data_IF_009473925840
#
_entry.id   IF_009473925840
#
_cell.length_a   1.000
_cell.length_b   1.000
_cell.length_c   1.000
_cell.angle_alpha   90.00
_cell.angle_beta   90.00
_cell.angle_gamma   90.00
#
_symmetry.space_group_name_H-M   'P 1'
#
loop_
_entity.id
_entity.type
_entity.pdbx_description
1 polymer ?
#
# COMPACT_ATOMS: atom_id res chain seq x y z
N UNK A 1 14.02 -23.44 19.86
CA UNK A 1 13.02 -23.59 18.70
C UNK A 1 13.12 -22.50 17.91
N UNK A 2 13.59 -21.97 16.45
CA UNK A 2 13.12 -21.30 15.49
C UNK A 2 11.67 -20.66 15.58
N UNK A 3 11.29 -19.54 15.96
CA UNK A 3 9.79 -19.18 15.45
C UNK A 3 10.14 -18.12 14.27
N UNK A 4 8.80 -18.99 13.50
CA UNK A 4 8.56 -18.02 11.96
C UNK A 4 6.86 -17.48 12.23
N UNK A 5 7.44 -15.87 11.36
CA UNK A 5 6.64 -15.10 10.88
C UNK A 5 6.12 -14.87 9.51
N UNK A 6 4.66 -15.39 9.22
CA UNK A 6 4.58 -15.39 7.75
C UNK A 6 3.84 -13.78 7.57
N UNK A 7 4.18 -13.67 6.19
CA UNK A 7 3.76 -12.30 5.55
C UNK A 7 3.47 -12.73 4.14
N UNK A 8 2.03 -12.45 3.84
CA UNK A 8 1.10 -12.55 2.95
C UNK A 8 1.05 -11.35 2.02
N UNK A 9 1.49 -11.13 0.91
CA UNK A 9 0.94 -9.06 0.30
C UNK A 9 0.44 -9.97 -0.84
N UNK A 10 -0.98 -9.77 -0.52
CA UNK A 10 -2.37 -10.27 -1.89
C UNK A 10 -2.48 -9.07 -3.06
N UNK A 11 -1.81 -9.39 -4.11
CA UNK A 11 -2.02 -8.36 -5.14
C UNK A 11 -2.70 -9.13 -6.35
N UNK A 12 -3.45 -7.90 -6.71
CA UNK A 12 -4.17 -7.89 -8.18
C UNK A 12 -3.51 -8.72 -9.29
N UNK A 13 -1.89 -8.98 -9.15
CA UNK A 13 -1.75 -9.62 -10.33
C UNK A 13 -0.63 -11.26 -9.90
N UNK A 14 -0.19 -10.70 -8.64
CA UNK A 14 0.43 -12.05 -7.73
C UNK A 14 0.38 -11.49 -6.00
N UNK A 15 0.36 -12.65 -5.68
CA UNK A 15 0.54 -12.79 -4.19
C UNK A 15 2.23 -13.00 -3.79
N UNK A 16 2.72 -12.36 -3.35
CA UNK A 16 4.06 -12.66 -2.56
C UNK A 16 3.92 -13.00 -0.79
N UNK A 17 4.43 -14.01 -1.32
CA UNK A 17 4.22 -15.42 0.81
C UNK A 17 5.83 -15.22 1.30
N UNK A 18 6.09 -14.89 1.58
CA UNK A 18 7.08 -14.89 2.87
C UNK A 18 7.39 -15.38 4.02
N UNK A 19 8.63 -16.07 4.59
CA UNK A 19 8.69 -16.11 6.15
C UNK A 19 9.79 -15.69 6.59
N UNK A 20 9.86 -14.89 7.68
CA UNK A 20 10.61 -14.57 8.13
C UNK A 20 10.62 -14.49 9.91
N UNK A 21 11.88 -14.82 10.40
CA UNK A 21 12.68 -14.35 11.62
C UNK A 21 11.88 -13.79 12.73
N UNK A 22 12.51 -13.54 14.00
CA UNK A 22 11.99 -12.64 14.72
C UNK A 22 12.53 -11.50 14.35
N UNK A 23 13.70 -11.24 13.84
CA UNK A 23 14.17 -9.82 13.50
C UNK A 23 14.00 -9.59 12.23
N UNK A 24 12.81 -9.99 11.26
CA UNK A 24 12.58 -9.42 10.25
C UNK A 24 13.07 -9.55 8.96
N UNK A 25 14.25 -10.58 9.27
CA UNK A 25 15.09 -11.44 7.94
C UNK A 25 13.89 -12.17 6.98
N UNK A 26 14.02 -12.12 5.83
CA UNK A 26 13.68 -13.31 5.28
C UNK A 26 14.17 -14.49 5.09
N UNK A 27 13.14 -15.48 5.00
CA UNK A 27 14.23 -16.69 4.84
C UNK A 27 13.73 -17.71 3.81
N UNK A 28 12.50 -17.39 3.31
CA UNK A 28 11.89 -18.11 1.87
C UNK A 28 10.95 -16.49 1.96
N UNK A 29 10.89 -16.90 0.43
CA UNK A 29 10.02 -15.73 -0.34
C UNK A 29 9.63 -16.61 -1.48
N UNK A 30 8.24 -16.23 -1.90
CA UNK A 30 7.93 -17.24 -3.25
C UNK A 30 6.60 -16.03 -3.84
N UNK A 31 6.35 -15.76 -5.16
CA UNK A 31 5.50 -15.01 -5.88
C UNK A 31 4.75 -16.29 -6.63
N UNK A 32 3.13 -15.87 -6.16
CA UNK A 32 2.55 -16.89 -6.71
C UNK A 32 1.36 -16.17 -7.82
N UNK A 33 1.30 -16.36 -8.74
CA UNK A 33 0.33 -15.79 -9.78
C UNK A 33 -1.36 -15.55 -9.20
N UNK A 34 -1.68 -14.32 -9.10
CA UNK A 34 -3.34 -14.47 -9.15
C UNK A 34 -4.09 -15.11 -9.88
N UNK A 35 -4.44 -16.29 -10.01
CA UNK A 35 -5.58 -16.69 -11.03
C UNK A 35 -6.91 -16.39 -10.08
N UNK A 36 -7.18 -18.21 -10.07
CA UNK A 36 -8.87 -18.62 -9.49
C UNK A 36 -8.26 -18.26 -8.10
N UNK A 37 -9.23 -17.92 -6.72
CA UNK A 37 -9.34 -17.68 -5.91
C UNK A 37 -8.80 -19.10 -4.96
N UNK A 38 -9.44 -20.38 -5.44
CA UNK A 38 -9.01 -21.63 -4.96
C UNK A 38 -7.84 -21.87 -5.34
N UNK A 39 -6.89 -21.92 -6.18
CA UNK A 39 -6.14 -22.76 -6.81
C UNK A 39 -4.26 -21.53 -6.41
N UNK A 40 -4.84 -20.19 -6.26
CA UNK A 40 -3.69 -19.30 -5.36
C UNK A 40 -3.48 -19.54 -3.89
N UNK A 41 -5.08 -19.62 -3.41
CA UNK A 41 -5.43 -19.82 -2.12
C UNK A 41 -4.62 -21.38 -1.76
N UNK A 42 -4.50 -22.18 -2.03
CA UNK A 42 -4.04 -23.54 -2.11
C UNK A 42 -2.60 -23.17 -2.44
N UNK A 43 -2.11 -23.06 -3.47
CA UNK A 43 -0.80 -22.51 -3.24
C UNK A 43 0.10 -21.79 -2.10
N UNK A 44 -1.10 -21.02 -1.56
CA UNK A 44 -0.39 -19.86 0.12
C UNK A 44 -0.43 -21.13 1.00
N UNK A 45 -1.27 -21.52 0.95
CA UNK A 45 -1.14 -23.38 2.21
C UNK A 45 -0.29 -23.66 2.22
N UNK A 46 -0.03 -24.31 0.78
CA UNK A 46 1.46 -25.21 0.85
C UNK A 46 2.45 -24.56 0.77
N UNK A 47 2.62 -23.30 0.37
CA UNK A 47 3.85 -22.57 0.92
C UNK A 47 4.05 -22.46 2.62
N UNK A 48 2.93 -22.17 3.43
CA UNK A 48 2.96 -22.08 4.80
C UNK A 48 3.24 -23.32 5.57
N UNK A 49 2.49 -24.29 5.28
CA UNK A 49 2.40 -25.41 5.91
C UNK A 49 3.79 -26.23 5.52
N UNK A 50 4.81 -25.72 5.01
CA UNK A 50 5.96 -26.58 5.17
C UNK A 50 6.61 -25.90 7.08
N UNK A 51 6.27 -25.27 6.97
CA UNK A 51 6.45 -24.22 8.58
C UNK A 51 6.23 -24.69 9.87
N UNK A 52 6.42 -25.88 10.45
CA UNK A 52 6.09 -26.15 11.53
C UNK A 52 6.02 -25.26 12.76
N UNK A 53 6.67 -24.19 12.82
CA UNK A 53 6.99 -23.63 13.86
C UNK A 53 6.41 -22.07 13.80
N UNK A 54 5.71 -22.37 12.48
CA UNK A 54 4.78 -20.73 12.30
C UNK A 54 3.94 -20.29 12.97
N UNK A 55 4.14 -19.36 13.63
CA UNK A 55 3.92 -18.10 15.08
C UNK A 55 2.38 -17.74 14.44
N UNK A 56 2.01 -17.04 13.32
CA UNK A 56 1.24 -15.98 13.03
C UNK A 56 2.26 -15.37 11.52
N UNK A 57 1.01 -15.16 10.55
CA UNK A 57 0.60 -14.62 9.64
C UNK A 57 0.27 -13.32 9.41
N UNK A 58 0.64 -12.45 8.62
CA UNK A 58 -0.10 -10.78 8.35
C UNK A 58 0.07 -10.80 6.78
N UNK A 59 -1.19 -10.50 7.15
CA UNK A 59 -1.67 -10.25 5.19
C UNK A 59 -2.21 -8.66 4.66
N UNK A 60 -1.66 -8.26 4.11
CA UNK A 60 -1.50 -6.79 3.25
C UNK A 60 -2.44 -7.38 2.18
N UNK A 61 -3.88 -6.98 1.70
CA UNK A 61 -4.63 -7.33 0.74
C UNK A 61 -4.59 -6.32 -0.15
N UNK A 62 -5.27 -6.44 -1.64
CA UNK A 62 -5.75 -5.24 -2.34
C UNK A 62 -6.94 -5.53 -1.45
N UNK A 63 -7.87 -4.35 -2.59
CA UNK A 63 -9.09 -4.04 -1.78
C UNK A 63 -10.28 -4.08 -2.95
N UNK A 64 -11.38 -3.79 -2.42
CA UNK A 64 -11.83 -3.50 -1.29
C UNK A 64 -11.88 -4.21 -0.56
N UNK A 65 -11.53 -4.08 0.96
CA UNK A 65 -11.37 -5.07 2.16
C UNK A 65 -12.24 -4.76 2.96
N UNK A 66 -13.07 -5.83 4.19
CA UNK A 66 -13.38 -5.72 5.06
C UNK A 66 -12.95 -6.18 6.57
N UNK A 67 -12.39 -4.95 7.48
CA UNK A 67 -11.70 -4.62 8.50
C UNK A 67 -12.63 -4.80 9.49
N UNK A 68 -13.79 -4.67 9.87
CA UNK A 68 -14.31 -4.54 10.62
C UNK A 68 -14.47 -5.61 11.29
N UNK A 69 -13.86 -6.49 12.70
CA UNK A 69 -13.62 -7.20 13.47
C UNK A 69 -15.41 -7.60 13.76
N UNK A 70 -16.35 -6.64 13.74
CA UNK A 70 -17.71 -6.93 13.96
C UNK A 70 -18.66 -7.74 13.22
N UNK A 71 -17.69 -7.22 12.09
CA UNK A 71 -19.08 -8.03 10.88
C UNK A 71 -18.68 -9.28 10.48
N UNK A 72 -19.54 -9.84 9.82
CA UNK A 72 -19.65 -11.09 9.55
C UNK A 72 -19.12 -11.39 8.34
N UNK A 73 -18.54 -10.41 7.66
CA UNK A 73 -17.71 -10.47 6.79
C UNK A 73 -16.18 -10.13 6.67
N UNK A 74 -15.83 -10.08 8.11
CA UNK A 74 -14.65 -9.74 8.61
C UNK A 74 -13.44 -10.93 7.69
N UNK A 75 -12.44 -9.99 7.16
CA UNK A 75 -11.33 -11.02 6.36
C UNK A 75 -12.01 -11.13 4.55
N UNK A 76 -12.60 -10.66 4.33
CA UNK A 76 -13.57 -10.58 3.14
C UNK A 76 -12.69 -9.67 1.88
N UNK A 77 -11.97 -10.23 0.32
CA UNK A 77 -12.07 -9.25 -0.06
C UNK A 77 -13.41 -9.14 -1.08
N UNK A 78 -14.24 -7.47 -0.65
CA UNK A 78 -15.41 -7.73 -0.96
C UNK A 78 -15.82 -6.92 -2.65
N UNK A 79 -16.03 -5.86 -2.73
CA UNK A 79 -16.66 -5.54 -4.01
C UNK A 79 -15.23 -5.57 -5.21
N UNK A 80 -14.41 -5.94 -5.39
CA UNK A 80 -13.32 -5.72 -5.99
C UNK A 80 -13.23 -6.06 -7.70
N UNK A 81 -12.81 -5.62 -8.38
CA UNK A 81 -12.81 -5.40 -9.72
C UNK A 81 -12.05 -6.98 -10.29
N UNK A 82 -11.58 -7.27 -9.36
CA UNK A 82 -10.76 -8.47 -9.90
C UNK A 82 -11.69 -9.44 -9.83
N UNK A 83 -11.73 -10.25 -11.48
CA UNK A 83 -12.74 -11.47 -11.74
C UNK A 83 -12.48 -12.52 -11.04
N UNK A 84 -13.68 -13.20 -10.16
CA UNK A 84 -13.71 -14.28 -9.46
C UNK A 84 -13.14 -13.88 -7.93
N UNK A 85 -12.49 -12.88 -7.72
CA UNK A 85 -12.07 -12.36 -6.39
C UNK A 85 -13.28 -12.01 -5.32
N UNK A 86 -14.46 -11.54 -5.91
CA UNK A 86 -15.57 -10.77 -5.30
C UNK A 86 -16.11 -11.54 -3.74
N UNK A 87 -16.51 -11.31 -2.96
CA UNK A 87 -16.63 -11.73 -1.53
C UNK A 87 -15.66 -13.47 -1.33
N UNK A 88 -14.48 -13.25 -1.87
CA UNK A 88 -13.85 -14.48 -1.35
C UNK A 88 -13.35 -13.75 0.17
N UNK A 89 -13.74 -15.36 1.10
CA UNK A 89 -13.40 -14.87 2.50
C UNK A 89 -11.51 -15.27 2.76
N UNK A 90 -10.93 -14.34 2.26
CA UNK A 90 -9.30 -15.05 2.46
C UNK A 90 -8.93 -15.18 3.70
N UNK A 91 -9.08 -14.76 4.90
CA UNK A 91 -8.84 -15.27 6.49
C UNK A 91 -9.71 -16.24 7.00
N UNK A 92 -10.71 -16.19 6.62
CA UNK A 92 -10.91 -17.64 7.07
C UNK A 92 -10.74 -18.81 6.47
N UNK A 93 -10.74 -19.07 5.04
CA UNK A 93 -9.56 -20.39 4.40
C UNK A 93 -8.45 -20.42 4.84
N UNK A 94 -7.38 -19.26 4.58
CA UNK A 94 -6.33 -19.64 5.52
C UNK A 94 -6.18 -20.07 7.10
N UNK A 95 -7.08 -19.38 8.04
CA UNK A 95 -7.49 -19.86 9.18
C UNK A 95 -7.72 -21.29 9.24
N UNK A 96 -8.35 -22.04 8.46
CA UNK A 96 -9.21 -23.32 8.59
C UNK A 96 -8.33 -23.76 8.60
N UNK A 97 -7.06 -23.79 7.80
CA UNK A 97 -5.82 -24.74 6.92
C UNK A 97 -4.54 -24.43 7.90
N UNK A 98 -4.50 -22.92 8.34
CA UNK A 98 -3.34 -23.34 8.86
C UNK A 98 -3.35 -22.84 11.07
N UNK A 99 -4.26 -22.88 11.26
CA UNK A 99 -4.64 -23.16 12.56
C UNK A 99 -3.58 -21.65 12.99
N UNK A 100 -2.98 -21.14 12.63
CA UNK A 100 -2.41 -20.05 13.50
C UNK A 100 -3.24 -18.32 13.16
N UNK A 101 -2.98 -17.79 14.70
CA UNK A 101 -3.37 -16.10 14.79
C UNK A 101 -3.14 -14.93 12.87
N UNK A 102 -4.02 -14.98 12.45
CA UNK A 102 -3.86 -13.86 11.43
C UNK A 102 -4.34 -12.74 11.53
N UNK A 103 -3.40 -11.80 11.38
CA UNK A 103 -3.71 -10.12 11.44
C UNK A 103 -3.98 -10.31 9.60
N UNK A 104 -5.12 -8.84 9.16
CA UNK A 104 -5.34 -8.43 8.26
C UNK A 104 -5.74 -7.13 7.74
N UNK A 105 -4.76 -6.46 7.03
CA UNK A 105 -5.47 -5.11 6.28
C UNK A 105 -4.72 -4.72 5.01
N UNK A 106 -4.95 -4.03 4.48
CA UNK A 106 -4.80 -3.26 3.20
C UNK A 106 -3.10 -3.37 2.99
N UNK A 107 -2.61 -3.56 1.77
CA UNK A 107 -1.18 -3.67 1.10
C UNK A 107 -0.23 -2.11 1.68
N UNK A 108 -1.42 -1.64 1.17
CA UNK A 108 -0.42 -0.17 1.40
C UNK A 108 -0.15 0.32 3.07
N UNK A 109 -1.14 -0.61 3.77
CA UNK A 109 -1.24 0.19 5.22
C UNK A 109 0.08 -1.47 5.88
N UNK A 110 0.23 -2.01 5.74
CA UNK A 110 1.58 -2.91 5.74
C UNK A 110 2.38 -2.23 5.25
N UNK A 111 2.83 -1.50 3.86
CA UNK A 111 3.73 -0.78 3.61
C UNK A 111 4.45 0.26 4.28
N UNK A 112 3.02 0.97 4.92
CA UNK A 112 3.14 2.21 5.85
C UNK A 112 3.75 1.95 7.41
N UNK A 113 3.38 0.90 7.87
CA UNK A 113 3.99 -0.16 9.05
C UNK A 113 5.25 -0.39 8.48
N UNK A 114 5.67 -1.08 7.71
CA UNK A 114 7.24 -1.61 7.28
C UNK A 114 7.79 -0.16 6.97
N UNK A 115 7.62 0.69 6.51
CA UNK A 115 8.32 2.22 6.46
C UNK A 115 8.78 2.88 8.05
N UNK A 116 7.90 2.75 8.17
CA UNK A 116 8.01 3.40 9.70
C UNK A 116 8.64 2.82 10.52
N UNK A 117 8.81 1.10 10.52
CA UNK A 117 9.31 0.37 11.30
C UNK A 117 10.97 0.42 10.72
N UNK A 118 11.30 0.42 9.56
CA UNK A 118 12.47 0.22 8.95
C UNK A 118 13.50 1.84 9.31
N UNK A 119 12.53 2.93 8.88
CA UNK A 119 12.89 4.07 9.31
C UNK A 119 13.59 4.12 10.81
N UNK A 120 12.99 3.99 11.69
CA UNK A 120 12.84 3.92 13.10
C UNK A 120 13.83 3.43 13.44
N UNK A 121 14.18 2.27 13.23
CA UNK A 121 15.72 1.25 13.08
C UNK A 121 16.86 1.85 12.40
N UNK A 122 16.78 3.11 11.26
CA UNK A 122 18.06 3.92 10.45
C UNK A 122 17.63 5.06 11.71
N UNK A 123 16.94 5.24 13.17
CA UNK A 123 17.16 6.36 13.41
C UNK A 123 16.54 7.71 13.32
N UNK A 124 15.40 7.52 12.55
CA UNK A 124 14.79 8.74 11.79
C UNK A 124 13.79 9.09 12.81
N UNK A 125 13.09 8.42 13.26
CA UNK A 125 12.07 8.50 14.62
C UNK A 125 10.75 9.07 14.25
N UNK A 126 10.07 8.48 13.04
CA UNK A 126 8.78 8.69 12.45
C UNK A 126 7.74 7.69 13.48
N UNK A 127 6.90 8.49 13.72
CA UNK A 127 5.44 7.90 14.42
C UNK A 127 4.30 8.10 13.44
N UNK A 128 3.90 9.45 12.76
CA UNK A 128 3.04 9.70 11.21
C UNK A 128 3.50 10.00 10.10
N UNK A 129 3.09 8.57 9.37
CA UNK A 129 3.38 8.27 7.96
C UNK A 129 1.76 8.25 7.02
N UNK A 130 1.93 8.87 6.15
CA UNK A 130 1.40 8.62 5.34
C UNK A 130 2.06 7.87 4.10
N UNK A 131 1.68 6.81 3.25
CA UNK A 131 1.72 6.26 2.25
C UNK A 131 1.31 6.20 0.91
N UNK A 132 1.67 6.05 0.00
CA UNK A 132 0.53 6.30 -1.12
C UNK A 132 2.05 5.12 -1.95
N UNK A 133 0.91 4.00 -2.94
CA UNK A 133 1.23 3.41 -3.91
C UNK A 133 0.49 4.03 -5.27
N UNK A 134 1.78 4.88 -6.06
CA UNK A 134 1.04 4.76 -7.38
C UNK A 134 1.53 3.95 -8.59
N UNK A 135 0.89 2.80 -9.30
CA UNK A 135 0.81 2.08 -9.90
C UNK A 135 0.13 1.92 -10.60
N UNK A 136 -0.54 0.54 -10.97
CA UNK A 136 -1.93 0.02 -12.05
C UNK A 136 -3.38 0.91 -11.11
N UNK A 137 -3.22 1.50 -9.95
CA UNK A 137 -4.20 2.31 -9.45
C UNK A 137 -2.94 3.35 -8.35
N UNK A 138 -4.10 4.07 -7.29
CA UNK A 138 -3.43 4.90 -6.43
C UNK A 138 -4.26 4.37 -4.90
N UNK A 139 -3.50 3.62 -4.03
CA UNK A 139 -3.85 3.42 -2.85
C UNK A 139 -3.09 3.95 -1.74
N UNK A 140 -3.81 4.13 -0.17
CA UNK A 140 -3.09 5.10 0.73
C UNK A 140 -3.28 4.40 1.97
N UNK A 141 -2.31 4.07 2.64
CA UNK A 141 -2.01 4.27 4.10
C UNK A 141 -1.26 5.18 5.04
N UNK A 142 -2.24 5.15 6.00
CA UNK A 142 -2.14 6.09 7.09
C UNK A 142 -2.26 5.54 8.62
N UNK A 143 -0.93 6.15 8.74
CA UNK A 143 -0.17 5.61 10.07
C UNK A 143 -0.19 6.52 10.95
N UNK A 144 -0.54 6.43 12.47
CA UNK A 144 -0.82 7.82 13.42
C UNK A 144 -0.46 7.02 14.82
N UNK A 145 0.98 7.12 15.29
CA UNK A 145 1.39 7.01 16.98
C UNK A 145 1.02 5.28 16.64
N UNK A 146 1.50 4.38 15.27
CA UNK A 146 1.20 3.16 15.73
C UNK A 146 -0.24 2.78 15.43
N UNK A 147 -1.26 3.20 15.16
CA UNK A 147 -2.01 2.75 14.59
C UNK A 147 -3.05 3.03 13.31
N UNK A 148 -3.53 2.47 12.68
CA UNK A 148 -3.92 2.93 11.19
C UNK A 148 -5.30 4.03 11.32
N UNK A 149 -5.45 4.64 10.51
CA UNK A 149 -6.57 5.87 10.64
C UNK A 149 -7.47 5.02 9.67
N UNK A 150 -8.90 5.11 10.11
CA UNK A 150 -10.05 4.27 9.86
C UNK A 150 -10.42 3.44 10.95
N UNK A 151 -11.97 3.83 10.66
CA UNK A 151 -13.05 3.11 11.69
C UNK A 151 -14.04 2.04 10.96
N UNK A 152 -14.87 2.55 10.28
CA UNK A 152 -15.54 1.65 9.18
C UNK A 152 -14.50 0.97 8.28
N UNK A 153 -13.66 1.22 7.83
CA UNK A 153 -12.81 0.65 6.83
C UNK A 153 -11.66 1.18 6.78
N UNK A 154 -10.64 1.46 5.87
CA UNK A 154 -9.67 2.07 5.42
C UNK A 154 -9.76 3.37 4.92
N UNK A 155 -8.52 4.58 4.49
CA UNK A 155 -8.81 5.38 4.14
C UNK A 155 -8.45 4.86 2.50
N UNK A 156 -9.38 5.31 1.35
CA UNK A 156 -9.54 5.57 0.07
C UNK A 156 -9.48 6.51 -0.80
N UNK A 157 -8.16 7.20 -0.29
CA UNK A 157 -7.57 8.67 -0.72
C UNK A 157 -7.08 8.49 -2.47
N UNK A 158 -6.92 7.57 -3.12
CA UNK A 158 -6.83 7.31 -4.29
C UNK A 158 -8.07 7.76 -5.16
N UNK A 159 -9.16 7.79 -4.30
CA UNK A 159 -10.67 8.39 -5.17
C UNK A 159 -10.80 9.34 -4.58
N UNK A 160 -10.36 10.77 -3.89
CA UNK A 160 -10.63 11.79 -3.68
C UNK A 160 -10.70 12.54 -5.12
N UNK A 161 -11.59 13.95 -5.11
CA UNK A 161 -11.28 14.49 -6.06
C UNK A 161 -10.63 16.05 -6.43
N UNK A 162 -9.41 16.04 -7.14
CA UNK A 162 -8.71 16.39 -7.19
C UNK A 162 -8.97 17.47 -7.95
N UNK A 163 -8.16 18.79 -8.64
CA UNK A 163 -8.28 19.99 -9.33
C UNK A 163 -7.72 19.26 -10.69
N UNK A 164 -8.55 19.50 -11.79
CA UNK A 164 -7.65 18.66 -13.20
C UNK A 164 -6.83 19.77 -13.73
N UNK A 165 -4.98 19.30 -14.10
CA UNK A 165 -4.76 19.72 -14.66
C UNK A 165 -5.01 20.86 -16.27
N UNK A 166 -4.60 21.63 -16.42
CA UNK A 166 -5.10 22.70 -17.42
C UNK A 166 -5.00 21.97 -18.84
N UNK A 167 -4.19 21.05 -19.15
CA UNK A 167 -3.60 20.33 -20.46
C UNK A 167 -4.89 19.17 -20.46
N UNK A 168 -5.51 18.56 -19.21
CA UNK A 168 -6.57 17.47 -19.30
C UNK A 168 -7.81 18.03 -19.29
N UNK A 169 -8.13 19.83 -19.23
CA UNK A 169 -9.08 20.35 -19.21
C UNK A 169 -9.03 20.32 -20.71
N UNK A 170 -8.09 20.97 -21.44
CA UNK A 170 -7.90 21.03 -22.59
C UNK A 170 -8.49 20.11 -23.51
N UNK A 171 -7.93 18.67 -23.21
CA UNK A 171 -8.17 17.74 -23.96
C UNK A 171 -9.35 16.99 -23.37
N UNK A 172 -9.99 17.87 -22.70
CA UNK A 172 -11.72 16.86 -21.99
C UNK A 172 -11.08 15.09 -21.45
N UNK A 173 -9.98 15.57 -21.03
CA UNK A 173 -9.91 13.89 -20.32
C UNK A 173 -10.25 13.77 -19.10
N UNK A 174 -11.15 12.69 -19.42
CA UNK A 174 -12.14 12.49 -17.89
C UNK A 174 -11.23 11.41 -16.75
N UNK A 175 -10.08 11.32 -17.27
CA UNK A 175 -9.35 9.72 -16.26
C UNK A 175 -9.82 8.45 -16.67
N UNK A 176 -9.19 7.58 -15.88
CA UNK A 176 -10.05 5.90 -16.11
C UNK A 176 -10.31 5.27 -14.94
N UNK A 177 -10.79 6.13 -14.29
CA UNK A 177 -11.63 5.52 -13.35
C UNK A 177 -12.84 5.24 -13.36
N UNK A 178 -13.09 3.66 -13.54
CA UNK A 178 -14.96 3.50 -13.60
C UNK A 178 -15.73 3.87 -12.89
N UNK A 179 -15.42 4.47 -11.38
CA UNK A 179 -16.27 5.00 -10.80
C UNK A 179 -16.60 6.38 -10.64
N UNK A 180 -15.39 7.58 -10.93
CA UNK A 180 -15.44 8.85 -11.17
C UNK A 180 -14.79 9.25 -12.26
N UNK A 181 -15.41 10.23 -12.52
CA UNK A 181 -14.94 11.33 -13.59
C UNK A 181 -13.73 12.28 -12.54
N UNK A 182 -12.74 12.52 -12.70
CA UNK A 182 -12.19 13.25 -12.16
C UNK A 182 -11.02 12.93 -10.54
N UNK A 183 -11.84 11.97 -9.83
CA UNK A 183 -10.55 11.09 -8.52
C UNK A 183 -8.69 11.24 -8.80
N UNK A 184 -8.57 11.04 -8.00
CA UNK A 184 -7.00 11.06 -8.16
C UNK A 184 -6.29 9.98 -8.61
N UNK A 185 -6.94 8.66 -8.63
CA UNK A 185 -6.62 7.18 -9.63
C UNK A 185 -6.71 7.27 -10.72
N UNK A 186 -7.98 8.36 -10.92
CA UNK A 186 -8.32 8.04 -12.90
C UNK A 186 -7.54 9.04 -13.77
N UNK A 187 -7.04 10.44 -13.10
CA UNK A 187 -5.76 11.02 -13.32
C UNK A 187 -4.48 10.84 -13.21
N UNK A 188 -4.31 10.09 -12.39
CA UNK A 188 -2.76 10.11 -11.82
C UNK A 188 -2.36 8.17 -11.30
N UNK A 189 -2.39 7.58 -12.47
CA UNK A 189 -1.69 5.96 -12.07
C UNK A 189 -1.19 5.78 -13.70
N UNK A 190 -0.68 4.62 -13.12
CA UNK A 190 0.24 3.81 -14.71
C UNK A 190 -1.06 3.18 -16.09
N UNK A 191 -2.48 3.17 -15.67
CA UNK A 191 -3.39 3.95 -16.60
C UNK A 191 -3.51 4.82 -17.45
N UNK A 192 -3.47 5.80 -16.24
CA UNK A 192 -3.85 7.38 -16.83
C UNK A 192 -2.90 7.83 -17.83
N UNK A 193 -1.42 7.78 -17.76
CA UNK A 193 -0.54 8.05 -18.15
C UNK A 193 -0.31 7.02 -19.87
N UNK A 194 -0.39 5.77 -19.68
CA UNK A 194 -0.99 5.02 -20.97
C UNK A 194 -2.42 5.67 -21.89
N UNK A 195 -2.92 6.03 -21.03
CA UNK A 195 -4.04 6.76 -21.86
C UNK A 195 -3.96 8.07 -22.47
N UNK A 196 -2.94 8.89 -22.08
CA UNK A 196 -2.46 9.78 -22.74
C UNK A 196 -1.37 9.87 -23.39
N UNK A 197 -0.50 8.56 -23.43
CA UNK A 197 0.22 8.86 -24.49
C UNK A 197 0.41 7.87 -25.30
N UNK A 198 -0.58 6.82 -25.15
CA UNK A 198 -0.45 5.60 -26.23
C UNK A 198 0.30 4.64 -25.90
N UNK A 199 1.47 4.40 -24.75
CA UNK A 199 2.60 4.05 -24.35
C UNK A 199 2.29 4.31 -22.97
N UNK A 200 2.90 3.06 -22.31
CA UNK A 200 2.87 2.21 -20.88
C UNK A 200 4.28 3.51 -20.35
N UNK A 201 4.33 3.64 -19.14
CA UNK A 201 4.73 4.59 -18.66
C UNK A 201 6.23 4.20 -18.13
N UNK A 202 6.62 3.07 -18.17
CA UNK A 202 7.44 2.48 -18.37
C UNK A 202 8.82 2.89 -19.76
N UNK A 203 7.73 2.86 -20.40
CA UNK A 203 8.08 3.31 -22.59
C UNK A 203 8.62 4.95 -22.62
N UNK A 204 8.03 5.66 -21.80
CA UNK A 204 7.98 6.90 -21.98
C UNK A 204 9.82 7.44 -21.36
N UNK A 205 10.31 8.52 -22.08
CA UNK A 205 11.21 9.22 -21.74
C UNK A 205 11.14 10.28 -20.66
N UNK A 206 12.04 10.25 -19.58
CA UNK A 206 11.72 11.29 -18.38
C UNK A 206 11.39 12.47 -18.67
N UNK A 207 12.12 13.01 -20.20
CA UNK A 207 11.77 14.66 -20.31
C UNK A 207 10.25 14.87 -20.83
N UNK A 208 9.28 13.86 -21.03
CA UNK A 208 8.02 13.51 -21.31
C UNK A 208 7.15 14.60 -20.53
N UNK A 209 6.15 15.84 -21.03
CA UNK A 209 5.65 16.59 -20.51
C UNK A 209 4.55 16.24 -19.83
N UNK A 210 4.42 15.06 -19.68
CA UNK A 210 2.74 14.40 -19.26
C UNK A 210 3.58 13.73 -17.83
N UNK A 211 5.04 13.30 -16.98
CA UNK A 211 5.41 13.60 -15.98
C UNK A 211 5.29 14.71 -15.23
N UNK A 212 5.35 15.99 -15.92
CA UNK A 212 4.55 17.31 -14.85
C UNK A 212 3.05 16.93 -14.80
N UNK A 213 2.29 16.59 -15.59
CA UNK A 213 1.05 16.35 -15.45
C UNK A 213 0.39 15.11 -13.73
N UNK A 214 1.33 14.52 -14.53
CA UNK A 214 1.13 13.71 -12.38
C UNK A 214 1.65 14.04 -11.50
N UNK A 215 2.85 15.02 -11.46
CA UNK A 215 3.34 15.63 -10.65
C UNK A 215 2.38 16.69 -10.15
N UNK A 216 1.89 16.99 -10.78
CA UNK A 216 0.38 18.33 -10.44
C UNK A 216 -0.49 17.35 -9.54
N UNK A 217 -0.76 16.10 -9.92
CA UNK A 217 -1.92 15.78 -9.13
C UNK A 217 -1.35 14.68 -8.01
N UNK A 218 -0.21 14.21 -7.86
CA UNK A 218 0.88 13.66 -6.73
C UNK A 218 1.03 14.92 -5.66
N UNK A 219 1.59 16.07 -6.17
CA UNK A 219 1.49 17.46 -5.41
C UNK A 219 0.19 17.11 -4.20
N UNK A 220 -1.42 17.43 -5.12
CA UNK A 220 -2.10 17.92 -4.51
C UNK A 220 -2.56 16.45 -3.66
N UNK A 221 -2.09 14.99 -4.25
CA UNK A 221 -2.17 13.89 -2.39
C UNK A 221 -1.67 14.63 -1.50
N UNK A 222 -0.37 14.85 -1.54
CA UNK A 222 0.90 15.39 -1.07
C UNK A 222 0.09 16.55 0.20
N UNK A 223 -0.39 17.66 -0.51
CA UNK A 223 -0.95 18.77 0.05
C UNK A 223 -2.26 18.38 0.88
N UNK A 224 -3.16 17.03 0.54
CA UNK A 224 -4.26 16.94 1.26
C UNK A 224 -3.57 16.00 2.44
N UNK A 225 -2.87 15.32 2.81
CA UNK A 225 -2.41 14.14 3.48
C UNK A 225 -1.53 15.17 4.27
N UNK A 226 -0.95 16.34 3.93
CA UNK A 226 -0.28 17.28 5.18
C UNK A 226 -1.45 17.94 5.60
N UNK A 227 -2.31 18.84 5.04
CA UNK A 227 -3.32 19.61 5.64
C UNK A 227 -4.56 19.03 6.76
N UNK A 228 -4.55 17.51 6.45
CA UNK A 228 -5.56 16.47 6.95
C UNK A 228 -4.96 15.47 8.41
N UNK A 229 -3.36 15.23 8.27
CA UNK A 229 -3.09 14.39 9.39
C UNK A 229 -1.93 14.80 9.73
N UNK A 230 -1.08 15.82 9.11
CA UNK A 230 0.09 16.43 9.93
C UNK A 230 1.16 15.46 9.98
N UNK A 231 1.22 14.52 9.15
CA UNK A 231 2.15 13.73 9.16
C UNK A 231 4.06 13.95 9.11
N UNK A 232 4.35 13.26 9.77
CA UNK A 232 6.11 13.55 9.75
C UNK A 232 6.46 13.26 8.72
N UNK A 233 6.02 12.64 7.68
CA UNK A 233 6.62 12.12 6.45
C UNK A 233 5.56 11.55 4.60
N UNK A 234 5.55 11.65 4.15
CA UNK A 234 4.51 11.13 2.99
C UNK A 234 5.45 10.53 2.27
N UNK A 235 5.74 8.88 2.08
CA UNK A 235 6.11 8.35 0.80
C UNK A 235 5.09 8.06 -0.38
N UNK A 236 5.73 8.29 -1.01
CA UNK A 236 5.32 8.02 -2.64
C UNK A 236 6.10 6.28 -3.45
N UNK A 237 5.13 5.31 -3.14
CA UNK A 237 5.75 3.92 -3.85
C UNK A 237 5.25 3.70 -4.94
N UNK A 238 5.59 2.78 -5.68
CA UNK A 238 5.07 2.01 -6.84
C UNK A 238 5.82 2.47 -8.17
N UNK A 239 5.09 2.38 -9.12
CA UNK A 239 6.37 2.01 -10.74
C UNK A 239 6.33 2.86 -11.08
N UNK A 240 4.96 4.12 -10.92
CA UNK A 240 5.07 5.80 -11.23
C UNK A 240 6.28 6.12 -10.95
N UNK A 241 6.11 6.15 -9.05
CA UNK A 241 7.50 6.92 -8.61
C UNK A 241 8.65 6.30 -8.57
N UNK A 242 8.59 4.66 -9.10
CA UNK A 242 10.07 4.45 -9.68
C UNK A 242 10.89 5.22 -10.33
N UNK A 243 10.80 6.08 -10.88
CA UNK A 243 11.23 6.80 -12.34
C UNK A 243 11.89 7.85 -11.44
N UNK A 244 13.32 8.03 -11.90
CA UNK A 244 14.20 8.71 -10.42
C UNK A 244 13.94 10.36 -10.76
N UNK A 245 13.21 10.98 -11.72
CA UNK A 245 12.61 12.17 -11.96
C UNK A 245 11.66 12.50 -11.39
N UNK A 246 10.45 11.93 -10.44
CA UNK A 246 9.39 12.30 -10.06
C UNK A 246 9.64 12.62 -8.59
N UNK A 247 10.06 12.20 -7.78
CA UNK A 247 10.63 12.66 -6.59
C UNK A 247 10.90 14.10 -6.50
N UNK A 248 11.53 14.81 -7.70
CA UNK A 248 12.11 16.05 -7.51
C UNK A 248 10.66 17.33 -7.90
N UNK A 249 9.93 16.57 -9.24
CA UNK A 249 8.85 16.64 -9.95
C UNK A 249 7.86 16.92 -8.78
N UNK A 250 7.60 16.10 -7.92
CA UNK A 250 6.16 15.81 -6.99
C UNK A 250 6.80 17.36 -5.61
N UNK A 251 7.91 17.41 -5.08
CA UNK A 251 8.29 18.25 -4.18
C UNK A 251 8.06 19.43 -5.14
N UNK A 252 8.49 19.86 -6.36
CA UNK A 252 8.48 20.92 -6.70
C UNK A 252 7.09 21.69 -6.47
N UNK A 253 5.96 20.96 -7.39
CA UNK A 253 4.35 20.99 -7.27
C UNK A 253 4.19 21.23 -6.00
N UNK A 254 4.53 20.42 -4.95
CA UNK A 254 3.82 20.23 -3.62
C UNK A 254 4.07 21.70 -2.67
N UNK A 255 5.57 22.32 -3.05
CA UNK A 255 5.94 23.32 -2.44
C UNK A 255 4.90 25.19 -3.29
N UNK A 256 4.61 24.59 -4.54
CA UNK A 256 3.73 25.75 -5.17
C UNK A 256 2.52 25.53 -4.44
N UNK A 257 2.06 24.29 -4.43
CA UNK A 257 0.73 24.13 -4.06
C UNK A 257 0.23 24.66 -2.05
N UNK A 258 1.57 24.12 -2.02
CA UNK A 258 1.31 24.66 -0.04
C UNK A 258 1.88 26.06 0.14
N UNK A 259 2.19 27.26 -0.45
CA UNK A 259 2.51 28.12 -0.99
C UNK A 259 2.53 28.72 0.35
N UNK A 260 3.56 27.93 1.49
CA UNK A 260 3.98 28.51 2.79
C UNK A 260 2.68 28.45 3.78
N UNK A 261 1.50 27.65 3.48
CA UNK A 261 0.34 28.04 4.38
C UNK A 261 0.49 27.86 5.58
N UNK A 262 0.98 26.55 5.90
CA UNK A 262 1.58 25.67 7.11
C UNK A 262 3.60 25.25 7.06
N UNK A 263 3.93 25.46 8.39
CA UNK A 263 5.08 24.73 8.61
C UNK A 263 4.96 23.35 7.72
N UNK A 264 6.32 22.59 7.29
CA UNK A 264 6.71 21.07 7.48
C UNK A 264 7.43 21.00 7.86
N UNK A 265 8.13 19.46 8.49
CA UNK A 265 9.36 19.70 9.26
C UNK A 265 10.34 20.54 8.00
N UNK A 266 11.71 20.63 8.80
CA UNK A 266 12.60 20.80 8.24
C UNK A 266 13.64 20.03 7.51
N UNK A 267 13.16 19.02 7.45
CA UNK A 267 13.96 17.55 6.92
C UNK A 267 13.85 17.79 5.21
N UNK A 268 14.73 17.80 4.90
CA UNK A 268 14.78 17.95 2.99
C UNK A 268 14.15 16.46 2.46
N UNK A 269 13.45 15.87 3.42
CA UNK A 269 12.46 14.22 3.30
C UNK A 269 11.62 14.52 3.67
N UNK A 270 10.95 15.66 3.58
CA UNK A 270 9.28 15.30 3.82
C UNK A 270 8.54 14.34 3.11
N UNK A 271 8.56 14.89 1.65
CA UNK A 271 8.07 13.93 0.31
C UNK A 271 9.24 12.81 0.57
N UNK A 272 9.23 11.57 0.49
CA UNK A 272 10.43 10.67 0.09
C UNK A 272 9.71 9.25 -0.86
N UNK A 273 10.34 8.75 -0.91
CA UNK A 273 9.92 7.46 -2.17
C UNK A 273 10.47 6.17 -0.64
N UNK A 274 10.03 4.80 -0.96
CA UNK A 274 10.40 3.82 -0.20
C UNK A 274 11.82 3.84 0.01
N UNK A 275 11.84 3.30 1.98
CA UNK A 275 13.43 3.41 2.05
C UNK A 275 13.70 1.76 2.08
N UNK A 276 12.78 1.41 1.97
CA UNK A 276 12.69 -0.74 2.04
C UNK A 276 12.47 -0.90 0.42
N UNK A 277 13.92 -1.88 -0.34
CA UNK A 277 13.81 -1.74 -1.49
C UNK A 277 13.66 -2.65 -1.96
N UNK A 278 12.93 -3.34 -3.44
CA UNK A 278 12.41 -4.31 -4.17
C UNK A 278 11.02 -4.20 -3.70
N UNK A 279 10.42 -3.08 -3.32
CA UNK A 279 8.82 -3.01 -2.72
C UNK A 279 8.59 -4.32 -1.39
N UNK A 280 9.71 -4.49 -0.89
CA UNK A 280 9.90 -4.84 0.64
C UNK A 280 9.12 -4.20 1.34
N UNK A 281 8.57 -2.77 1.33
CA UNK A 281 8.18 -2.08 2.93
C UNK A 281 6.97 -3.05 3.35
N UNK A 282 5.93 -3.62 2.01
CA UNK A 282 4.56 -4.56 2.69
C UNK A 282 5.23 -5.73 3.44
N UNK A 283 6.12 -6.52 2.85
CA UNK A 283 6.55 -7.72 3.51
C UNK A 283 7.07 -7.39 4.91
N UNK A 284 7.72 -6.57 5.23
CA UNK A 284 8.71 -5.83 6.34
C UNK A 284 7.69 -5.85 7.44
N UNK A 285 6.20 -4.37 6.82
CA UNK A 285 5.44 -4.37 7.66
C UNK A 285 4.44 -5.42 7.91
N UNK A 286 4.26 -7.29 7.11
CA UNK A 286 3.57 -7.93 7.44
C UNK A 286 4.16 -8.71 8.78
N UNK A 287 5.72 -9.06 8.58
CA UNK A 287 6.65 -9.67 9.62
C UNK A 287 6.08 -8.83 10.82
N UNK A 288 6.29 -7.60 11.14
CA UNK A 288 6.23 -6.77 12.15
C UNK A 288 4.62 -7.10 12.98
N UNK A 289 3.81 -6.84 12.16
CA UNK A 289 2.23 -7.03 12.42
C UNK A 289 1.82 -8.51 12.86
N UNK A 290 2.74 -9.65 12.28
CA UNK A 290 2.54 -11.10 12.82
C UNK A 290 2.82 -11.09 13.81
N UNK A 291 3.98 -10.69 14.16
CA UNK A 291 4.84 -10.43 15.67
C UNK A 291 4.36 -9.71 16.68
N UNK A 292 3.58 -8.84 16.48
CA UNK A 292 2.49 -7.85 17.41
C UNK A 292 0.95 -9.25 17.82
N UNK A 293 0.46 -9.71 16.53
CA UNK A 293 -0.69 -10.17 17.11
C UNK A 293 -0.55 -11.57 18.03
N UNK A 294 0.92 -12.26 17.31
CA UNK A 294 1.70 -13.37 18.35
C UNK A 294 1.64 -13.23 19.60
N UNK A 295 2.15 -12.03 20.13
CA UNK A 295 2.49 -11.32 21.24
C UNK A 295 1.18 -11.33 22.17
N UNK A 296 0.13 -10.33 21.40
CA UNK A 296 -0.98 -9.80 21.72
C UNK A 296 -1.86 -11.43 22.27
N UNK A 297 -2.13 -11.95 21.14
CA UNK A 297 -2.85 -13.70 21.50
C UNK A 297 -2.01 -14.68 22.64
N UNK A 298 -0.86 -14.14 23.30
CA UNK A 298 0.16 -14.95 24.09
C UNK A 298 -0.33 -14.49 25.57
N UNK A 299 -0.73 -13.31 25.39
CA UNK A 299 -0.62 -12.52 26.81
C UNK A 299 -2.12 -12.73 27.75
N UNK A 300 -3.11 -13.11 26.52
CA UNK A 300 -4.80 -13.48 27.07
C UNK A 300 -4.97 -15.00 27.25
N UNK A 301 -3.67 -15.89 27.91
CA UNK A 301 -3.27 -17.40 27.69
C UNK A 301 -3.40 -17.31 29.54
N UNK A 302 -2.86 -16.21 30.92
CA UNK A 302 -2.68 -16.39 31.46
C UNK A 302 -3.64 -15.31 32.79
#
# INVERSE_FOLDING_TARGET
MTEFYGSLEAGGTKFVVAIGNKQGDIIEQEKIPTTTPKETIESVIVFFAKFKDLKSIAIGSFGPIDLDTASETYGFITNTPKQGWKNVNLVGLLKDALHVPIYFTTDVNSSAYGEVFARNRAGQFIENLVYFTVGTGVGAGVLQRGAFIGGVGHPEMGHVYVAKHPTDIQNDFKGVCPFHTGCLEGLCCGPSLEARCGVAGENLSGDNPVWDIEAYYLAQAAVLATVSFRPDMIVFGGGVMAQPHMLSRVNREFLKLLNGYISIPDNHDYIDVPYVKENGSATLGNFILAQNIFSSCSHDRY
#
